data_IF_839040348604
#
_entry.id   IF_839040348604
#
_cell.length_a   1.000
_cell.length_b   1.000
_cell.length_c   1.000
_cell.angle_alpha   90.00
_cell.angle_beta   90.00
_cell.angle_gamma   90.00
#
_symmetry.space_group_name_H-M   'P 1'
#
loop_
_entity.id
_entity.type
_entity.pdbx_description
1 polymer ?
#
# COMPACT_ATOMS: atom_id res chain seq x y z
N UNK A 1 -7.34 -16.44 -8.15
CA UNK A 1 -6.01 -16.58 -7.41
C UNK A 1 -6.68 -15.61 -6.28
N UNK A 2 -6.81 -15.86 -4.93
CA UNK A 2 -7.08 -15.56 -3.84
C UNK A 2 -5.89 -15.03 -3.17
N UNK A 3 -5.58 -13.15 -2.99
CA UNK A 3 -4.24 -12.41 -2.66
C UNK A 3 -4.77 -12.45 -1.21
N UNK A 4 -4.21 -12.90 0.06
CA UNK A 4 -4.36 -12.89 1.17
C UNK A 4 -4.00 -11.37 1.96
N UNK A 5 -2.96 -10.77 0.98
CA UNK A 5 -1.92 -9.72 1.57
C UNK A 5 -2.13 -8.75 0.54
N UNK A 6 -1.50 -7.42 0.17
CA UNK A 6 -0.90 -6.45 -0.46
C UNK A 6 0.48 -6.46 -0.24
N UNK A 7 0.99 -7.03 -1.00
CA UNK A 7 2.39 -7.25 -1.23
C UNK A 7 3.21 -7.04 -3.09
N UNK A 8 3.75 -6.31 -2.73
CA UNK A 8 4.79 -6.07 -4.38
C UNK A 8 5.76 -4.59 -4.64
N UNK A 9 5.60 -4.51 -5.44
CA UNK A 9 5.93 -2.98 -5.91
C UNK A 9 5.02 -1.93 -5.22
N UNK A 10 5.35 -0.25 -5.39
CA UNK A 10 4.41 0.87 -4.80
C UNK A 10 3.09 0.42 -5.83
N UNK A 11 3.51 0.00 -7.44
CA UNK A 11 2.37 0.02 -8.42
C UNK A 11 1.54 -1.34 -8.56
N UNK A 12 2.09 -2.36 -7.87
CA UNK A 12 1.48 -3.78 -7.86
C UNK A 12 0.39 -3.44 -6.43
N UNK A 13 0.42 -2.92 -5.31
CA UNK A 13 0.16 -2.43 -4.34
C UNK A 13 -1.10 -1.43 -4.50
N UNK A 14 -1.08 -1.00 -5.78
CA UNK A 14 -2.22 0.05 -5.73
C UNK A 14 -3.34 -0.75 -6.54
N UNK A 15 -2.84 -1.70 -7.40
CA UNK A 15 -4.02 -1.99 -8.05
C UNK A 15 -4.46 -3.28 -7.22
N UNK A 16 -3.52 -3.99 -6.36
CA UNK A 16 -4.92 -4.33 -5.42
C UNK A 16 -5.50 -3.95 -4.36
N UNK A 17 -5.19 -2.57 -3.90
CA UNK A 17 -5.78 -1.69 -2.97
C UNK A 17 -7.29 -1.30 -3.67
N UNK A 18 -7.07 -0.99 -5.10
CA UNK A 18 -7.94 -0.41 -5.87
C UNK A 18 -9.35 -1.62 -5.96
N UNK A 19 -8.66 -3.24 -6.14
CA UNK A 19 -9.31 -4.15 -6.08
C UNK A 19 -10.63 -4.36 -4.82
N UNK A 20 -10.15 -3.90 -3.55
CA UNK A 20 -10.39 -3.79 -2.06
C UNK A 20 -11.57 -3.06 -2.22
N UNK A 21 -11.48 -1.73 -3.18
CA UNK A 21 -12.63 -0.74 -2.87
C UNK A 21 -13.78 -0.76 -4.04
N UNK A 22 -13.14 -1.77 -5.41
CA UNK A 22 -14.19 -2.17 -6.49
C UNK A 22 -15.42 -3.73 -5.90
N UNK A 23 -14.89 -3.74 -4.69
CA UNK A 23 -15.90 -4.80 -3.74
C UNK A 23 -16.57 -4.08 -2.93
N UNK A 24 -16.60 -3.10 -3.14
CA UNK A 24 -17.62 -1.91 -2.29
C UNK A 24 -17.22 -1.22 -0.82
N UNK A 25 -15.95 -1.79 -0.44
CA UNK A 25 -15.51 -1.17 1.11
C UNK A 25 -15.21 -0.12 0.92
N UNK A 26 -15.24 0.62 1.79
CA UNK A 26 -15.07 2.57 1.91
C UNK A 26 -13.66 2.70 2.41
N UNK A 27 -13.14 1.50 3.51
CA UNK A 27 -12.06 1.69 4.41
C UNK A 27 -11.39 0.49 4.47
N UNK A 28 -9.95 0.28 4.74
CA UNK A 28 -8.83 -0.52 4.53
C UNK A 28 -8.00 0.07 5.79
N UNK A 29 -7.35 -0.95 6.50
CA UNK A 29 -6.58 -0.93 7.27
C UNK A 29 -5.32 -1.88 7.71
N UNK A 30 -4.18 -1.08 6.87
CA UNK A 30 -2.60 -1.68 6.82
C UNK A 30 -1.97 -1.79 7.51
N UNK A 31 -1.38 -3.14 8.09
CA UNK A 31 0.03 -3.42 8.46
C UNK A 31 1.60 -2.71 7.57
N UNK A 32 1.62 -1.59 7.54
CA UNK A 32 2.92 -1.48 6.70
C UNK A 32 4.02 -1.53 7.20
N UNK A 33 4.84 -2.28 5.99
CA UNK A 33 6.21 -3.13 6.50
C UNK A 33 6.98 -2.50 4.89
N UNK A 34 8.32 -2.00 4.94
CA UNK A 34 9.57 -1.86 3.78
C UNK A 34 10.68 -2.66 4.33
N UNK A 35 11.12 -3.30 3.14
CA UNK A 35 12.62 -4.12 3.45
C UNK A 35 13.12 -3.15 3.82
N UNK A 36 13.99 -3.24 5.34
CA UNK A 36 14.72 -2.40 6.41
C UNK A 36 16.42 -2.94 5.55
N UNK A 37 17.39 -1.22 5.07
CA UNK A 37 18.35 -1.69 4.37
C UNK A 37 18.93 -0.90 5.21
N UNK A 38 18.49 0.10 5.96
CA UNK A 38 19.47 1.22 6.70
C UNK A 38 18.99 1.62 8.18
N UNK A 39 18.22 0.95 8.69
CA UNK A 39 17.88 0.97 10.11
C UNK A 39 16.36 1.66 10.46
N UNK A 40 16.25 1.92 11.60
CA UNK A 40 14.50 1.74 12.18
C UNK A 40 14.03 3.12 11.25
N UNK A 41 14.69 4.51 11.51
CA UNK A 41 14.39 5.63 10.94
C UNK A 41 14.05 5.77 9.72
N UNK A 42 14.91 5.16 8.73
CA UNK A 42 14.94 5.00 7.22
C UNK A 42 13.90 4.12 6.65
N UNK A 43 14.05 2.77 7.42
CA UNK A 43 13.02 2.01 6.70
C UNK A 43 11.42 2.30 7.67
N UNK A 44 11.28 3.25 8.31
CA UNK A 44 9.85 3.99 8.70
C UNK A 44 9.44 5.05 7.76
N UNK A 45 10.56 6.22 7.09
CA UNK A 45 10.59 7.25 6.11
C UNK A 45 10.23 6.45 4.94
N UNK A 46 10.98 5.44 4.85
CA UNK A 46 10.54 4.91 2.95
C UNK A 46 9.73 3.99 3.18
N UNK A 47 9.17 3.84 4.41
CA UNK A 47 7.36 3.18 4.32
C UNK A 47 6.35 3.86 4.28
N UNK A 48 6.65 5.08 4.89
CA UNK A 48 5.53 5.90 4.80
C UNK A 48 5.76 7.01 3.39
N UNK A 49 6.84 7.22 3.18
CA UNK A 49 6.81 8.17 1.67
C UNK A 49 6.54 7.15 0.16
N UNK A 50 6.80 6.19 0.39
CA UNK A 50 6.72 4.96 -0.97
C UNK A 50 4.86 5.03 -0.67
N UNK A 51 4.25 4.30 0.53
CA UNK A 51 3.41 3.92 0.61
C UNK A 51 1.90 5.29 0.57
N UNK A 52 2.95 6.30 0.98
CA UNK A 52 2.24 7.89 0.65
C UNK A 52 1.51 7.79 -0.99
N UNK A 53 2.41 7.04 -1.78
CA UNK A 53 2.02 7.16 -3.50
C UNK A 53 0.95 6.40 -3.23
N UNK A 54 0.85 5.08 -3.04
CA UNK A 54 -0.02 4.41 -2.95
C UNK A 54 -1.38 4.98 -2.62
N UNK A 55 -1.73 5.76 -1.61
CA UNK A 55 -2.99 6.26 -0.73
C UNK A 55 -3.14 7.13 -1.74
N UNK A 56 -2.54 8.25 -2.57
CA UNK A 56 -3.01 9.09 -3.53
C UNK A 56 -3.33 8.75 -4.73
N UNK A 57 -2.48 7.56 -5.11
CA UNK A 57 -3.35 6.70 -6.55
C UNK A 57 -5.25 6.23 -6.27
N UNK A 58 -4.91 6.08 -5.26
CA UNK A 58 -6.39 5.04 -4.75
C UNK A 58 -7.47 6.53 -4.55
N UNK A 59 -6.79 7.52 -3.68
CA UNK A 59 -7.78 8.75 -3.54
C UNK A 59 -8.28 9.09 -4.91
N UNK A 60 -7.42 9.39 -5.68
CA UNK A 60 -7.25 10.35 -7.18
C UNK A 60 -8.59 9.42 -8.08
N UNK A 61 -8.49 7.82 -8.34
CA UNK A 61 -9.77 7.18 -8.73
C UNK A 61 -11.22 7.03 -8.09
N UNK A 62 -11.69 8.19 -7.01
CA UNK A 62 -12.64 8.11 -7.00
C UNK A 62 -12.99 9.88 -7.49
#
# INVERSE_FOLDING_TARGET
>A
MTSFAIVGTPDECKDLARGILDLGFNSISMNLSFPVGNGMYQGLRDTLEGFGTVIDAVRSGR
#
